data_IF_090635438904
#
_entry.id   IF_090635438904
#
_cell.length_a   1.000
_cell.length_b   1.000
_cell.length_c   1.000
_cell.angle_alpha   90.00
_cell.angle_beta   90.00
_cell.angle_gamma   90.00
#
_symmetry.space_group_name_H-M   'P 1'
#
loop_
_entity.id
_entity.type
_entity.pdbx_description
1 polymer ?
#
# COMPACT_ATOMS: atom_id res chain seq x y z
N UNK A 1 35.61 -28.77 10.67
CA UNK A 1 35.54 -29.71 11.84
C UNK A 1 34.61 -28.46 12.61
N UNK A 2 33.16 -28.67 12.76
CA UNK A 2 32.51 -27.84 13.42
C UNK A 2 32.75 -27.97 15.04
N UNK A 3 32.91 -27.06 15.67
CA UNK A 3 33.10 -27.28 17.01
C UNK A 3 31.77 -26.95 17.77
N UNK A 4 31.69 -28.01 18.27
CA UNK A 4 30.06 -27.84 19.11
C UNK A 4 30.16 -27.65 20.35
N UNK A 5 29.57 -26.62 21.26
CA UNK A 5 29.73 -26.17 22.44
C UNK A 5 28.34 -26.73 23.17
N UNK A 6 28.87 -27.36 24.18
CA UNK A 6 28.04 -28.09 25.08
C UNK A 6 27.76 -26.80 25.71
N UNK A 7 26.41 -26.21 26.51
CA UNK A 7 25.85 -25.39 27.57
C UNK A 7 25.48 -26.37 28.65
N UNK A 8 26.43 -26.06 29.35
CA UNK A 8 25.90 -27.10 30.56
C UNK A 8 25.14 -26.38 31.59
N UNK A 9 23.82 -26.90 31.27
CA UNK A 9 22.78 -25.33 32.76
C UNK A 9 23.35 -26.26 34.20
N UNK A 10 23.40 -25.52 34.97
CA UNK A 10 23.42 -25.89 36.47
C UNK A 10 22.63 -24.81 37.28
N UNK A 11 21.84 -25.71 37.12
CA UNK A 11 20.92 -25.27 38.92
C UNK A 11 21.52 -25.51 39.94
N UNK A 12 22.36 -23.94 40.09
CA UNK A 12 21.99 -22.91 42.02
C UNK A 12 21.34 -21.88 41.48
N UNK A 13 20.57 -21.64 42.79
CA UNK A 13 20.25 -20.28 42.88
C UNK A 13 21.06 -19.17 43.11
N UNK A 14 21.16 -18.13 41.78
CA UNK A 14 21.31 -16.90 41.90
C UNK A 14 20.53 -16.14 42.27
N UNK A 15 20.79 -15.45 43.01
CA UNK A 15 19.87 -14.50 43.52
C UNK A 15 20.42 -13.31 42.54
N UNK A 16 20.15 -12.62 41.62
CA UNK A 16 20.12 -11.73 40.65
C UNK A 16 19.97 -10.52 40.85
N UNK A 17 21.14 -9.78 41.13
CA UNK A 17 21.10 -7.91 41.75
C UNK A 17 20.38 -7.24 40.33
N UNK A 18 19.37 -6.11 41.13
CA UNK A 18 18.47 -5.20 40.26
C UNK A 18 18.91 -4.75 38.85
N UNK A 19 20.70 -4.64 38.65
CA UNK A 19 21.02 -4.16 37.24
C UNK A 19 21.08 -5.78 35.99
N UNK A 20 20.83 -6.56 36.36
CA UNK A 20 20.68 -8.04 35.91
C UNK A 20 19.38 -7.51 35.09
N UNK A 21 18.15 -7.30 36.00
CA UNK A 21 16.31 -7.55 35.43
C UNK A 21 16.58 -6.49 34.25
N UNK A 22 17.51 -5.14 34.10
CA UNK A 22 17.13 -4.82 33.19
C UNK A 22 17.68 -4.45 31.69
N UNK A 23 18.04 -5.91 31.44
CA UNK A 23 18.89 -6.28 30.23
C UNK A 23 18.08 -7.27 29.30
N UNK A 24 17.50 -7.89 30.60
CA UNK A 24 16.57 -8.82 29.62
C UNK A 24 14.98 -8.24 28.84
N UNK A 25 14.93 -6.63 28.73
CA UNK A 25 14.12 -6.27 28.54
C UNK A 25 14.21 -5.77 26.93
N UNK A 26 15.40 -6.12 26.58
CA UNK A 26 15.80 -5.54 24.95
C UNK A 26 16.02 -7.11 24.40
N UNK A 27 16.06 -8.47 24.43
CA UNK A 27 16.55 -8.85 23.21
C UNK A 27 15.23 -9.59 22.07
N UNK A 28 15.11 -8.50 21.61
CA UNK A 28 13.82 -8.82 20.56
C UNK A 28 14.89 -9.82 19.19
N UNK A 29 14.83 -10.97 19.77
CA UNK A 29 15.67 -11.88 18.85
C UNK A 29 15.43 -11.08 17.04
N UNK A 30 16.43 -11.61 16.04
CA UNK A 30 15.70 -11.51 14.73
C UNK A 30 14.30 -12.50 14.63
N UNK A 31 13.29 -11.68 14.11
CA UNK A 31 12.34 -12.31 13.55
C UNK A 31 12.50 -13.29 12.96
N UNK A 32 11.80 -14.44 12.95
CA UNK A 32 12.29 -15.63 11.64
C UNK A 32 11.45 -14.78 10.12
N UNK A 33 12.44 -14.74 9.54
CA UNK A 33 11.86 -14.27 7.92
C UNK A 33 11.10 -14.80 7.29
N UNK A 34 10.12 -15.57 8.38
CA UNK A 34 9.14 -16.56 7.47
C UNK A 34 7.41 -16.35 7.63
N UNK A 35 7.13 -15.18 8.55
CA UNK A 35 5.99 -15.19 9.09
C UNK A 35 5.39 -13.65 7.82
N UNK A 36 4.59 -13.99 7.16
CA UNK A 36 3.66 -12.78 6.72
C UNK A 36 3.03 -12.21 7.62
N UNK A 37 3.12 -11.04 8.01
CA UNK A 37 2.70 -10.41 9.18
C UNK A 37 1.54 -8.98 8.67
N UNK A 38 1.71 -9.13 7.21
CA UNK A 38 0.87 -8.12 6.95
C UNK A 38 -0.30 -8.68 6.09
N UNK A 39 -1.63 -8.32 6.55
CA UNK A 39 -2.93 -8.49 6.13
C UNK A 39 -3.21 -7.54 4.91
N UNK A 40 -3.63 -7.73 3.95
CA UNK A 40 -4.23 -7.16 2.78
C UNK A 40 -5.59 -7.69 2.78
N UNK A 41 -6.68 -6.98 2.79
CA UNK A 41 -7.80 -6.77 2.15
C UNK A 41 -8.57 -5.64 1.38
N UNK A 42 -8.92 -6.10 0.02
CA UNK A 42 -9.17 -5.11 -1.10
C UNK A 42 -11.27 -5.03 -1.00
N UNK A 43 -11.54 -4.11 -0.84
CA UNK A 43 -12.61 -3.47 -0.63
C UNK A 43 -12.97 -2.75 -2.25
N UNK A 44 -13.92 -3.14 -3.08
CA UNK A 44 -14.50 -3.07 -4.53
C UNK A 44 -15.59 -1.91 -4.76
N UNK A 45 -15.19 -0.37 -4.57
CA UNK A 45 -16.11 0.61 -4.47
C UNK A 45 -16.26 0.79 -6.34
N UNK A 46 -17.26 2.02 -6.51
CA UNK A 46 -17.82 2.73 -6.93
C UNK A 46 -17.87 2.05 -8.86
N UNK A 47 -18.91 2.94 -9.41
CA UNK A 47 -19.11 2.23 -10.53
C UNK A 47 -17.90 1.65 -11.67
N UNK A 48 -16.35 2.40 -10.96
CA UNK A 48 -15.32 2.14 -11.98
C UNK A 48 -14.93 0.46 -11.46
N UNK A 49 -15.55 0.31 -10.08
CA UNK A 49 -14.90 -1.24 -9.43
C UNK A 49 -13.38 -0.91 -9.03
N UNK A 50 -13.00 0.35 -8.48
CA UNK A 50 -11.97 0.69 -7.86
C UNK A 50 -11.63 -0.58 -6.92
N UNK A 51 -10.35 -0.80 -6.83
CA UNK A 51 -9.75 -1.93 -5.83
C UNK A 51 -9.06 -0.93 -4.37
N UNK A 52 -10.06 -0.39 -3.26
CA UNK A 52 -9.51 -0.35 -1.91
C UNK A 52 -8.66 -0.77 -1.05
N UNK A 53 -7.71 -0.60 -0.68
CA UNK A 53 -6.74 -1.43 0.43
C UNK A 53 -6.97 -1.15 1.61
N UNK A 54 -6.65 -2.49 2.46
CA UNK A 54 -6.43 -1.65 3.76
C UNK A 54 -5.46 -3.10 4.07
N UNK A 55 -4.33 -2.07 4.83
CA UNK A 55 -3.05 -3.07 4.85
C UNK A 55 -3.15 -2.97 6.82
N UNK A 56 -2.80 -3.52 7.54
CA UNK A 56 -2.74 -4.15 8.79
C UNK A 56 -2.22 -5.27 9.16
N UNK A 57 -1.52 -5.10 10.38
CA UNK A 57 -1.07 -6.27 11.06
C UNK A 57 -1.44 -6.56 12.34
N UNK A 58 -1.33 -7.78 13.16
CA UNK A 58 -0.85 -7.85 14.18
C UNK A 58 -1.64 -6.50 15.37
N UNK A 59 -0.85 -5.71 15.02
CA UNK A 59 -0.90 -4.81 15.95
C UNK A 59 -1.81 -3.64 15.73
N UNK A 60 -2.49 -3.87 15.13
CA UNK A 60 -4.09 -3.53 14.70
C UNK A 60 -4.03 -2.11 14.07
N UNK A 61 -2.52 -1.58 13.76
CA UNK A 61 -2.52 0.04 12.64
C UNK A 61 -2.84 -0.29 11.41
N UNK A 62 -3.51 0.17 10.78
CA UNK A 62 -4.06 0.11 9.70
C UNK A 62 -3.46 1.19 8.79
N UNK A 63 -3.19 1.00 7.30
CA UNK A 63 -3.11 2.00 6.38
C UNK A 63 -4.12 1.88 5.38
N UNK A 64 -4.70 2.64 5.01
CA UNK A 64 -5.92 2.95 3.44
C UNK A 64 -5.21 3.29 2.64
N UNK A 65 -4.91 2.90 1.53
CA UNK A 65 -4.40 3.09 0.05
C UNK A 65 -5.99 2.96 -1.20
N UNK A 66 -5.98 4.10 -1.77
CA UNK A 66 -6.42 4.36 -2.92
C UNK A 66 -8.29 4.19 -2.13
N UNK A 67 -8.65 5.10 -1.27
CA UNK A 67 -10.12 4.94 -1.13
C UNK A 67 -11.16 5.45 -2.07
N UNK A 68 -11.86 4.76 -2.56
CA UNK A 68 -13.13 4.82 -4.18
C UNK A 68 -14.14 4.99 -3.21
N UNK A 69 -14.34 4.99 -1.92
CA UNK A 69 -15.64 4.90 -1.87
C UNK A 69 -16.33 6.47 -1.54
N UNK A 70 -17.63 6.66 -2.45
CA UNK A 70 -18.52 7.58 -2.70
C UNK A 70 -19.52 8.12 -1.98
N UNK A 71 -20.17 6.36 -2.16
CA UNK A 71 -21.48 6.79 -1.83
C UNK A 71 -21.69 6.54 -0.30
N UNK A 72 -22.60 6.86 0.51
CA UNK A 72 -22.85 6.41 1.50
C UNK A 72 -22.94 4.89 2.06
N UNK A 73 -23.58 3.96 1.63
CA UNK A 73 -23.12 2.99 1.80
C UNK A 73 -21.97 2.03 1.87
N UNK A 74 -21.28 2.35 0.82
CA UNK A 74 -19.74 2.22 0.07
C UNK A 74 -18.58 2.72 1.53
N UNK A 75 -19.30 3.76 1.89
CA UNK A 75 -18.61 5.01 3.04
C UNK A 75 -18.46 3.61 4.63
N UNK A 76 -19.74 3.09 4.73
CA UNK A 76 -20.31 2.82 5.94
C UNK A 76 -19.85 1.05 5.62
N UNK A 77 -19.79 0.35 4.35
CA UNK A 77 -19.00 -0.54 4.69
C UNK A 77 -17.43 -0.54 4.95
N UNK A 78 -16.39 0.01 4.35
CA UNK A 78 -15.34 0.94 4.79
C UNK A 78 -15.13 1.05 6.22
N UNK A 79 -16.24 1.73 6.38
CA UNK A 79 -16.17 1.93 8.11
C UNK A 79 -16.69 0.55 9.00
N UNK A 80 -17.17 -0.05 8.97
CA UNK A 80 -17.76 -1.39 9.54
C UNK A 80 -16.41 -2.27 9.78
N UNK A 81 -16.07 -2.28 8.28
CA UNK A 81 -14.77 -3.17 8.30
C UNK A 81 -13.51 -3.36 9.04
N UNK A 82 -13.53 -1.63 9.15
CA UNK A 82 -12.28 -1.02 10.09
C UNK A 82 -12.93 -1.12 11.83
N UNK A 83 -13.90 -1.46 12.22
CA UNK A 83 -14.53 -1.20 13.16
C UNK A 83 -15.04 -2.61 13.91
N UNK A 84 -15.14 -3.63 12.82
CA UNK A 84 -15.22 -5.18 12.97
C UNK A 84 -13.92 -5.98 13.06
N UNK A 85 -13.02 -5.42 12.70
CA UNK A 85 -11.61 -6.05 13.36
C UNK A 85 -10.60 -5.22 13.94
N UNK A 86 -11.45 -3.83 15.08
CA UNK A 86 -10.79 -3.48 15.73
C UNK A 86 -9.18 -2.89 15.13
N UNK A 87 -9.64 -2.47 13.90
CA UNK A 87 -8.65 -1.60 13.23
C UNK A 87 -8.40 -0.17 13.46
N UNK A 88 -7.03 0.42 13.23
CA UNK A 88 -6.85 1.98 14.44
C UNK A 88 -6.08 2.64 12.69
N UNK A 89 -6.96 2.93 11.84
CA UNK A 89 -6.36 4.19 10.85
C UNK A 89 -5.24 4.84 11.37
N UNK A 90 -3.92 4.59 11.00
CA UNK A 90 -2.84 5.26 11.05
C UNK A 90 -2.48 6.49 9.83
N UNK A 91 -2.78 5.81 8.72
CA UNK A 91 -2.50 6.69 7.18
C UNK A 91 -3.39 6.33 6.41
N UNK A 92 -3.56 7.53 5.84
CA UNK A 92 -4.24 7.74 4.15
C UNK A 92 -3.08 7.88 2.81
N UNK A 93 -2.95 6.95 2.09
CA UNK A 93 -2.14 6.78 1.14
C UNK A 93 -2.85 6.72 -0.68
N UNK A 94 -2.12 7.28 -1.13
CA UNK A 94 -2.97 7.14 -2.77
C UNK A 94 -1.71 6.84 -3.82
N UNK A 95 -1.59 5.48 -4.44
CA UNK A 95 -0.80 5.26 -5.28
C UNK A 95 -1.15 6.37 -6.65
N UNK A 96 -1.80 6.79 -6.94
CA UNK A 96 -1.74 7.96 -7.85
C UNK A 96 -3.55 8.81 -7.69
N UNK A 97 -3.83 9.69 -8.69
CA UNK A 97 -5.26 10.46 -7.63
C UNK A 97 -6.01 10.95 -9.22
N UNK A 98 -6.20 9.97 -10.20
CA UNK A 98 -7.14 9.66 -10.67
C UNK A 98 -8.34 9.34 -9.97
N UNK A 99 -9.68 9.98 -10.61
CA UNK A 99 -11.09 10.35 -9.71
C UNK A 99 -11.49 8.89 -9.18
N UNK A 100 -11.65 8.15 -9.71
CA UNK A 100 -11.65 6.66 -8.92
C UNK A 100 -10.84 6.20 -7.45
N UNK A 101 -9.72 6.22 -7.23
CA UNK A 101 -8.90 6.09 -6.17
C UNK A 101 -9.20 7.33 -5.23
N UNK A 102 -9.65 8.31 -5.57
CA UNK A 102 -10.06 9.53 -4.49
C UNK A 102 -10.96 9.96 -3.96
N UNK A 103 -12.43 9.33 -4.38
CA UNK A 103 -13.29 9.71 -4.53
C UNK A 103 -13.49 9.59 -2.53
N UNK A 104 -13.15 8.72 -1.72
CA UNK A 104 -13.37 8.35 -0.72
C UNK A 104 -12.17 9.30 0.56
N UNK A 105 -11.04 9.82 -0.23
CA UNK A 105 -9.84 10.66 0.84
C UNK A 105 -10.54 11.72 1.96
N UNK A 106 -11.38 12.00 1.58
CA UNK A 106 -11.66 13.01 2.48
C UNK A 106 -12.85 12.81 3.46
N UNK A 107 -13.69 11.61 3.12
CA UNK A 107 -14.56 10.85 4.31
C UNK A 107 -13.66 9.92 5.28
N UNK A 108 -12.48 9.32 4.49
CA UNK A 108 -11.17 8.70 5.54
C UNK A 108 -10.49 9.51 6.45
N UNK A 109 -10.06 11.01 5.55
CA UNK A 109 -9.23 11.79 6.49
C UNK A 109 -10.03 12.50 7.58
N UNK A 110 -11.08 12.98 7.58
CA UNK A 110 -12.36 13.03 8.50
C UNK A 110 -12.38 12.40 9.38
N UNK A 111 -12.97 11.75 9.32
CA UNK A 111 -13.41 10.50 9.84
C UNK A 111 -12.47 9.48 11.19
N UNK A 112 -11.00 9.36 10.64
CA UNK A 112 -9.97 8.73 11.18
C UNK A 112 -8.99 9.88 11.70
N UNK A 113 -8.88 11.03 11.34
CA UNK A 113 -7.94 12.19 11.46
C UNK A 113 -6.62 12.27 10.89
N UNK A 114 -6.63 11.44 9.81
CA UNK A 114 -5.37 11.54 8.77
C UNK A 114 -5.39 12.00 8.37
N UNK A 115 -3.93 12.40 7.40
CA UNK A 115 -3.42 13.06 6.36
C UNK A 115 -3.75 12.46 4.83
N UNK A 116 -4.26 13.06 4.16
CA UNK A 116 -3.40 12.40 2.48
C UNK A 116 -2.56 12.33 2.00
N UNK A 117 -1.48 11.28 1.90
CA UNK A 117 -0.09 11.35 1.14
C UNK A 117 -0.27 10.74 -0.26
N UNK A 118 0.53 11.40 -1.19
CA UNK A 118 0.58 11.66 -2.46
C UNK A 118 1.83 11.84 -3.08
N UNK A 119 2.67 11.50 -3.87
CA UNK A 119 3.64 12.00 -4.68
C UNK A 119 3.30 13.27 -5.27
N UNK A 120 4.34 14.17 -4.85
CA UNK A 120 3.79 15.45 -5.43
C UNK A 120 3.49 15.45 -6.85
N UNK A 121 3.82 14.90 -7.77
CA UNK A 121 3.81 15.30 -9.03
C UNK A 121 2.04 15.00 -9.56
N UNK A 122 1.28 13.89 -8.19
CA UNK A 122 -0.42 14.00 -8.35
C UNK A 122 -0.87 15.28 -7.69
N UNK A 123 -0.62 16.44 -7.42
CA UNK A 123 -0.88 17.56 -7.00
C UNK A 123 -1.56 18.19 -8.17
N UNK A 124 -1.24 18.13 -9.65
CA UNK A 124 -2.21 18.99 -10.38
C UNK A 124 -4.05 17.54 -10.61
N UNK A 125 -3.04 16.68 -11.13
CA UNK A 125 -4.16 15.63 -11.20
C UNK A 125 -5.22 15.65 -10.22
N UNK A 126 -4.63 15.92 -8.57
CA UNK A 126 -5.77 15.90 -7.42
C UNK A 126 -6.42 17.19 -7.60
N UNK A 127 -6.50 18.16 -7.72
CA UNK A 127 -6.85 19.36 -8.19
C UNK A 127 -8.00 19.29 -9.18
N UNK A 128 -7.48 18.90 -10.22
CA UNK A 128 -8.11 18.82 -11.08
C UNK A 128 -9.75 18.25 -11.00
N UNK A 129 -9.11 17.13 -10.60
CA UNK A 129 -10.91 16.26 -9.52
C UNK A 129 -12.10 16.91 -9.92
N UNK A 130 -12.25 17.79 -8.60
CA UNK A 130 -13.18 18.71 -8.41
C UNK A 130 -14.22 19.02 -9.89
N UNK A 131 -13.13 19.18 -10.85
CA UNK A 131 -13.45 20.44 -11.83
C UNK A 131 -14.29 19.35 -12.58
N UNK A 132 -13.96 18.15 -12.44
CA UNK A 132 -14.82 17.28 -13.56
C UNK A 132 -15.89 15.56 -13.24
N UNK A 133 -15.39 15.73 -11.73
CA UNK A 133 -16.58 14.88 -11.37
C UNK A 133 -17.48 15.05 -11.16
N UNK A 134 -18.32 16.19 -11.34
CA UNK A 134 -19.51 16.13 -11.80
C UNK A 134 -20.13 15.79 -13.11
N UNK A 135 -19.38 15.96 -13.82
CA UNK A 135 -19.57 15.15 -15.13
C UNK A 135 -19.62 13.79 -15.27
N UNK A 136 -19.01 12.57 -14.07
CA UNK A 136 -19.60 11.32 -14.31
C UNK A 136 -19.96 11.00 -12.96
N UNK A 137 -20.79 11.85 -12.83
CA UNK A 137 -22.33 11.52 -11.66
C UNK A 137 -21.89 11.99 -10.33
N UNK A 138 -20.76 12.59 -9.98
CA UNK A 138 -19.91 12.74 -8.59
C UNK A 138 -20.12 14.15 -8.23
N UNK A 139 -21.52 14.46 -8.50
CA UNK A 139 -21.61 15.99 -7.76
C UNK A 139 -21.87 16.43 -6.38
N UNK A 140 -21.45 15.45 -5.67
CA UNK A 140 -20.97 16.04 -4.07
C UNK A 140 -19.58 15.78 -3.60
N UNK A 141 -18.80 15.29 -4.64
CA UNK A 141 -17.27 15.34 -4.62
C UNK A 141 -17.04 16.58 -4.16
N UNK A 142 -16.38 16.61 -2.68
CA UNK A 142 -15.60 17.67 -2.15
C UNK A 142 -13.95 17.27 -2.14
N UNK A 143 -13.40 18.14 -2.77
CA UNK A 143 -11.91 17.35 -2.81
C UNK A 143 -10.97 17.54 -1.49
N UNK A 144 -10.10 17.29 -1.33
CA UNK A 144 -9.32 17.31 -0.25
C UNK A 144 -7.78 17.92 -0.44
N UNK A 145 -6.97 18.58 0.38
CA UNK A 145 -5.38 18.97 0.38
C UNK A 145 -4.64 18.08 0.72
N UNK A 146 -3.85 17.74 -0.10
CA UNK A 146 -2.66 16.58 0.28
C UNK A 146 -1.69 17.32 1.78
N UNK A 147 -1.42 16.10 2.00
CA UNK A 147 -0.27 16.81 3.35
C UNK A 147 1.24 17.12 2.36
N UNK A 148 1.69 17.78 3.18
CA UNK A 148 3.23 18.68 2.34
C UNK A 148 4.62 17.54 2.23
N UNK A 149 4.11 16.31 3.21
CA UNK A 149 4.82 15.39 3.57
C UNK A 149 4.88 14.33 2.23
N UNK A 150 5.37 14.46 1.03
CA UNK A 150 4.76 14.16 -0.56
C UNK A 150 5.88 12.39 0.03
N UNK A 151 5.27 11.88 -0.49
CA UNK A 151 5.43 9.80 -0.94
C UNK A 151 7.13 10.47 -2.34
N UNK A 152 7.96 9.36 -1.80
CA UNK A 152 9.50 9.36 -2.67
C UNK A 152 9.56 8.00 -2.83
N UNK A 153 10.19 7.90 -4.12
CA UNK A 153 11.33 6.94 -4.37
C UNK A 153 12.18 6.59 -3.54
N UNK A 154 12.27 5.54 -2.37
CA UNK A 154 12.78 4.56 -1.89
C UNK A 154 12.21 5.21 -0.26
N UNK A 155 11.80 6.01 -0.31
CA UNK A 155 11.12 6.11 1.33
C UNK A 155 10.55 4.65 1.79
N UNK A 156 10.15 4.25 2.81
CA UNK A 156 9.62 3.83 3.93
C UNK A 156 8.45 4.20 4.40
N UNK A 157 7.48 3.61 4.68
CA UNK A 157 6.14 3.59 5.12
C UNK A 157 6.06 2.82 6.26
N UNK A 158 6.00 3.08 7.76
CA UNK A 158 6.04 2.05 8.22
C UNK A 158 4.44 2.07 9.47
N UNK A 159 3.74 0.94 9.53
CA UNK A 159 2.90 1.19 10.72
C UNK A 159 2.67 -0.67 11.11
N UNK A 160 2.63 -0.32 12.53
CA UNK A 160 2.60 -1.61 13.44
C UNK A 160 3.92 -1.94 13.46
N UNK A 161 4.06 -3.74 12.71
CA UNK A 161 5.14 -4.05 12.66
C UNK A 161 5.51 -4.12 11.04
N UNK A 162 5.07 -3.59 10.15
CA UNK A 162 4.42 -3.62 8.82
C UNK A 162 5.70 -2.22 8.37
N UNK A 163 6.04 -2.54 7.00
CA UNK A 163 6.88 -1.76 6.41
C UNK A 163 6.27 -1.85 4.68
N UNK A 164 6.33 -0.74 3.90
CA UNK A 164 6.56 -0.38 2.54
C UNK A 164 7.20 0.52 1.81
N UNK A 165 8.11 -0.34 1.18
CA UNK A 165 8.92 0.65 0.55
C UNK A 165 8.36 1.47 -1.03
N UNK A 166 8.38 2.46 -1.17
CA UNK A 166 7.88 3.16 -2.25
C UNK A 166 8.52 3.33 -3.67
N UNK A 167 7.99 3.10 -4.29
CA UNK A 167 8.47 2.62 -5.88
C UNK A 167 8.00 3.47 -7.09
N UNK A 168 8.41 4.47 -7.18
CA UNK A 168 8.19 5.83 -8.31
C UNK A 168 7.74 5.34 -9.69
N UNK A 169 6.53 4.59 -9.94
CA UNK A 169 6.67 3.97 -11.19
C UNK A 169 4.93 4.87 -12.47
N UNK A 170 5.53 5.66 -12.36
CA UNK A 170 4.88 6.89 -13.43
C UNK A 170 4.70 5.79 -14.89
N UNK A 171 3.42 7.01 -15.46
CA UNK A 171 3.19 6.33 -17.11
C UNK A 171 1.88 5.84 -17.42
N UNK A 172 0.96 5.67 -15.73
CA UNK A 172 -0.45 5.74 -16.18
C UNK A 172 -0.42 6.95 -15.51
N UNK A 173 -0.23 7.40 -15.01
CA UNK A 173 -0.11 9.06 -13.97
C UNK A 173 1.17 9.34 -13.82
N UNK A 174 1.04 10.66 -13.77
CA UNK A 174 2.60 11.27 -13.75
C UNK A 174 3.51 11.38 -12.31
N UNK A 175 2.86 11.09 -11.52
CA UNK A 175 3.01 11.13 -10.14
C UNK A 175 3.04 8.96 -9.61
N UNK A 176 2.65 8.56 -10.24
CA UNK A 176 2.21 7.30 -9.69
C UNK A 176 3.44 6.51 -8.82
N UNK A 177 3.14 5.70 -7.81
CA UNK A 177 3.41 4.92 -6.74
C UNK A 177 3.02 3.85 -6.61
N UNK A 178 3.44 2.71 -6.27
CA UNK A 178 3.35 1.41 -6.02
C UNK A 178 3.94 1.55 -4.57
N UNK A 179 4.16 0.77 -3.52
CA UNK A 179 3.93 0.30 -2.40
C UNK A 179 3.66 -1.22 -2.16
N UNK A 180 5.65 -1.59 -2.05
CA UNK A 180 5.85 -3.07 -1.78
C UNK A 180 6.15 -3.07 -0.15
N UNK A 181 6.01 -4.50 0.06
CA UNK A 181 6.47 -4.88 1.14
C UNK A 181 7.21 -6.57 0.85
N UNK A 182 8.54 -5.61 0.91
CA UNK A 182 9.52 -7.08 0.69
C UNK A 182 9.21 -8.44 1.67
N UNK A 183 9.41 -8.30 2.85
CA UNK A 183 8.80 -9.20 3.90
C UNK A 183 7.62 -10.03 3.61
N UNK A 184 6.52 -9.51 2.89
CA UNK A 184 5.16 -10.25 3.08
C UNK A 184 5.21 -10.54 1.36
N UNK A 185 6.47 -9.82 0.69
CA UNK A 185 5.88 -10.47 -1.07
C UNK A 185 5.24 -9.81 -1.67
N UNK A 186 4.46 -8.38 -1.25
CA UNK A 186 3.29 -7.84 -1.63
C UNK A 186 3.47 -6.51 -2.23
N UNK A 187 2.94 -6.47 -3.30
CA UNK A 187 2.83 -4.70 -3.95
C UNK A 187 1.59 -4.53 -4.08
N UNK A 188 1.22 -3.23 -4.16
CA UNK A 188 -0.22 -2.52 -3.98
C UNK A 188 0.36 -1.99 -4.95
N UNK A 189 -0.50 -2.22 -6.51
CA UNK A 189 0.18 -1.45 -7.73
C UNK A 189 -0.27 -0.72 -8.28
N UNK A 190 -1.50 0.08 -7.86
CA UNK A 190 -2.53 0.93 -8.25
C UNK A 190 -2.58 0.51 -9.80
N UNK A 191 -2.86 1.39 -10.97
CA UNK A 191 -2.93 1.61 -12.32
C UNK A 191 -1.60 0.70 -13.22
N UNK A 192 -0.84 0.79 -12.05
CA UNK A 192 0.41 0.06 -13.79
C UNK A 192 0.57 -1.15 -14.14
N UNK A 193 0.02 -2.06 -13.64
CA UNK A 193 0.13 -3.67 -13.89
C UNK A 193 -1.41 -4.25 -13.08
N UNK A 194 -1.78 -5.08 -14.01
CA UNK A 194 -3.13 -5.68 -14.02
C UNK A 194 -2.99 -7.29 -14.87
N UNK A 195 -3.61 -7.94 -14.14
CA UNK A 195 -3.60 -9.25 -15.05
C UNK A 195 -3.64 -9.75 -16.26
N UNK A 196 -2.54 -9.77 -17.01
CA UNK A 196 -2.65 -10.04 -18.46
C UNK A 196 -2.92 -8.33 -19.01
N UNK A 197 -2.45 -7.14 -18.34
CA UNK A 197 -2.86 -6.31 -18.99
C UNK A 197 -1.96 -5.03 -18.44
N UNK A 198 -2.05 -3.78 -18.94
CA UNK A 198 -1.38 -2.67 -18.15
C UNK A 198 -2.49 -1.60 -18.03
N UNK A 199 -2.10 -0.62 -17.17
CA UNK A 199 -2.89 0.99 -17.33
C UNK A 199 -2.40 1.77 -18.57
N UNK A 200 -3.93 2.21 -18.51
CA UNK A 200 -3.76 3.23 -19.82
C UNK A 200 -2.98 4.34 -19.80
N UNK A 201 -2.45 4.73 -20.98
CA UNK A 201 -1.76 5.75 -20.53
C UNK A 201 -2.26 6.88 -21.86
N UNK A 202 -3.76 7.36 -22.11
CA UNK A 202 -4.16 7.96 -22.87
C UNK A 202 -4.92 9.27 -22.14
N UNK A 203 -4.93 9.24 -21.04
CA UNK A 203 -4.98 10.04 -19.84
C UNK A 203 -4.07 11.47 -19.83
N UNK A 204 -4.30 12.75 -18.98
CA UNK A 204 -3.62 13.99 -18.70
C UNK A 204 -1.96 13.39 -18.22
N UNK A 205 -1.15 13.12 -18.59
CA UNK A 205 0.03 13.31 -18.18
C UNK A 205 0.12 11.59 -18.36
N UNK A 206 -0.22 11.00 -18.83
CA UNK A 206 -0.02 9.49 -19.45
C UNK A 206 0.78 9.59 -20.13
N UNK A 207 2.03 8.17 -20.09
CA UNK A 207 2.97 8.36 -21.50
C UNK A 207 3.22 6.55 -21.84
N UNK A 208 2.87 5.46 -22.83
CA UNK A 208 2.65 4.16 -23.08
C UNK A 208 4.50 4.29 -22.62
N UNK A 209 5.40 4.74 -23.33
CA UNK A 209 6.81 3.94 -23.12
C UNK A 209 7.45 4.49 -21.61
N UNK A 210 7.35 5.28 -20.63
CA UNK A 210 7.21 5.54 -19.60
C UNK A 210 6.51 4.14 -18.63
N UNK A 211 5.54 4.07 -19.21
CA UNK A 211 4.51 3.02 -18.01
C UNK A 211 5.36 1.57 -18.20
N UNK A 212 5.62 1.08 -19.47
CA UNK A 212 6.54 0.14 -20.24
C UNK A 212 7.75 0.03 -19.27
N UNK A 213 8.81 1.25 -19.47
CA UNK A 213 9.69 1.35 -18.28
C UNK A 213 10.00 0.98 -17.06
N UNK A 214 8.63 1.50 -16.66
CA UNK A 214 8.62 1.75 -14.91
C UNK A 214 8.13 0.19 -14.80
N UNK A 215 7.61 -0.54 -15.29
CA UNK A 215 7.54 -2.18 -14.96
C UNK A 215 8.19 -2.63 -15.53
N UNK A 216 8.65 -2.35 -16.33
CA UNK A 216 10.62 -3.23 -16.32
C UNK A 216 11.39 -3.14 -15.48
N UNK A 217 11.28 -1.93 -15.19
CA UNK A 217 12.75 -1.41 -14.47
C UNK A 217 12.56 -1.81 -12.32
N UNK A 218 11.37 -1.16 -12.14
CA UNK A 218 10.89 -1.74 -10.90
C UNK A 218 9.78 -2.68 -10.18
N UNK A 219 8.91 -3.18 -11.05
CA UNK A 219 8.05 -3.96 -10.84
C UNK A 219 8.65 -5.55 -11.43
N UNK A 220 9.64 -5.42 -12.62
CA UNK A 220 10.21 -7.05 -13.14
C UNK A 220 11.60 -7.01 -12.24
N UNK A 221 11.60 -6.14 -11.17
CA UNK A 221 12.80 -6.38 -10.74
C UNK A 221 12.63 -6.96 -9.30
N UNK A 222 11.18 -6.88 -9.10
CA UNK A 222 10.66 -7.96 -7.79
C UNK A 222 10.58 -9.52 -8.01
N UNK A 223 11.02 -10.13 -6.76
CA UNK A 223 10.62 -11.34 -6.85
C UNK A 223 9.51 -11.68 -7.53
N UNK A 224 10.24 -12.79 -8.46
CA UNK A 224 8.56 -13.68 -9.43
C UNK A 224 7.58 -13.98 -8.32
N UNK A 225 7.90 -14.50 -7.06
CA UNK A 225 6.00 -14.38 -5.87
C UNK A 225 5.63 -13.41 -5.43
N UNK A 226 6.43 -12.44 -5.95
CA UNK A 226 5.69 -10.98 -5.48
C UNK A 226 4.28 -11.01 -6.11
N UNK A 227 3.10 -10.43 -5.28
CA UNK A 227 1.74 -10.83 -5.52
C UNK A 227 1.50 -9.42 -5.89
N UNK A 228 0.76 -8.93 -7.33
CA UNK A 228 0.33 -7.48 -7.14
C UNK A 228 -0.97 -6.94 -7.35
N UNK A 229 -1.61 -6.70 -6.46
CA UNK A 229 -2.72 -6.30 -5.85
C UNK A 229 -2.77 -4.65 -6.71
N UNK A 230 -3.81 -4.98 -8.15
CA UNK A 230 -3.60 -3.79 -8.74
C UNK A 230 -5.05 -3.12 -8.46
N UNK A 231 -5.13 -2.10 -9.20
CA UNK A 231 -6.34 -0.67 -8.80
C UNK A 231 -7.29 -1.00 -9.23
N UNK A 232 -7.42 -1.75 -10.15
CA UNK A 232 -8.94 -2.82 -10.63
C UNK A 232 -8.73 -4.02 -11.13
N UNK A 233 -9.83 -5.10 -10.91
CA UNK A 233 -9.55 -6.60 -10.94
C UNK A 233 -9.07 -7.28 -10.41
N UNK A 234 -8.46 -8.31 -10.37
CA UNK A 234 -8.20 -9.48 -9.55
C UNK A 234 -6.84 -9.51 -9.57
N UNK A 235 -6.01 -9.78 -8.14
CA UNK A 235 -4.62 -10.10 -8.45
C UNK A 235 -3.78 -10.61 -9.00
N UNK A 236 -2.36 -10.93 -9.58
CA UNK A 236 -1.48 -11.62 -10.19
C UNK A 236 -0.34 -11.48 -9.65
N UNK A 237 0.85 -12.04 -9.98
CA UNK A 237 2.09 -11.90 -9.77
C UNK A 237 2.97 -11.67 -10.60
N UNK A 238 4.07 -11.46 -10.23
CA UNK A 238 5.49 -10.43 -11.33
C UNK A 238 6.19 -11.73 -12.38
N UNK A 239 6.15 -12.98 -11.71
CA UNK A 239 5.87 -14.16 -12.48
C UNK A 239 5.14 -14.34 -13.55
N UNK A 240 3.85 -14.21 -13.40
CA UNK A 240 2.97 -14.52 -14.30
C UNK A 240 2.68 -13.25 -15.46
N UNK A 241 3.31 -12.19 -14.74
CA UNK A 241 3.11 -10.92 -15.88
C UNK A 241 4.63 -10.93 -16.89
N UNK A 242 5.57 -11.38 -16.39
CA UNK A 242 6.86 -11.68 -17.19
C UNK A 242 6.23 -12.53 -18.15
N UNK A 243 6.00 -13.71 -18.02
CA UNK A 243 5.93 -14.82 -18.79
C UNK A 243 4.47 -14.48 -20.00
N UNK A 244 3.23 -13.88 -19.01
CA UNK A 244 2.19 -13.76 -20.19
C UNK A 244 1.25 -12.76 -20.19
N UNK A 245 1.88 -11.61 -20.03
CA UNK A 245 1.59 -10.20 -20.08
C UNK A 245 1.40 -9.88 -21.75
N UNK A 246 0.60 -9.36 -22.52
CA UNK A 246 0.90 -9.36 -24.26
C UNK A 246 1.38 -8.27 -23.99
N UNK A 247 1.70 -6.85 -23.34
CA UNK A 247 1.58 -6.02 -23.46
C UNK A 247 3.36 -6.06 -23.46
N UNK A 248 4.23 -6.38 -22.71
CA UNK A 248 5.12 -7.07 -21.96
C UNK A 248 6.23 -7.75 -22.68
N UNK A 249 6.07 -8.36 -23.68
CA UNK A 249 6.60 -9.68 -24.48
C UNK A 249 7.73 -8.66 -25.53
#
# INVERSE_FOLDING_TARGET
MPHDYEVIIHTGNLRLTPEVRNLEAEFVGPRPVNEKNMNVTCLTFNPFQENTYLLHDDTKECVVVDPGCYELTEQQELKRYIEANDLKVVRLLNTHCHIDHVLGNRFVADTYKVELEIHEDELQTLRSVPVYAPNYGFQMYSGIEASTNYLKEGDTITFGNSELQILFAPGHAPGHVVFYSAADKVCIGGDVLFKGSIGRTDLPGGDFDTLINSIRTKLFTLPDDTVVYPGHGPETTIAYEKKYNPFLR
#
